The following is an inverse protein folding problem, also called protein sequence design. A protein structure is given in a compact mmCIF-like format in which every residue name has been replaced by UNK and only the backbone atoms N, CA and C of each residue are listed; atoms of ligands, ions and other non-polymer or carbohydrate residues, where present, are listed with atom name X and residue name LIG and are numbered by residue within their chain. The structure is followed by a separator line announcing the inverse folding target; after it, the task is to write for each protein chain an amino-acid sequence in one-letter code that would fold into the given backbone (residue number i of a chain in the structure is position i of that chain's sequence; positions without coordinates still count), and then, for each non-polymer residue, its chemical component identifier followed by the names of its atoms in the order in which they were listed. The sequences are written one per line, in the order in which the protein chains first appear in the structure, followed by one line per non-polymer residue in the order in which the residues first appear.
data_IF_745984015518
#
_entry.id   IF_745984015518
#
_cell.length_a   1.000
_cell.length_b   1.000
_cell.length_c   1.000
_cell.angle_alpha   90.00
_cell.angle_beta   90.00
_cell.angle_gamma   90.00
#
_symmetry.space_group_name_H-M   'P 1'
#
loop_
_entity.id
_entity.type
_entity.pdbx_description
1 polymer ?
#
# COMPACT_ATOMS: atom_id res chain seq x y z
N UNK A 1 -21.06 8.63 -26.06
CA UNK A 1 -21.96 8.58 -24.97
C UNK A 1 -21.53 7.24 -24.07
N UNK A 2 -21.49 7.84 -22.83
CA UNK A 2 -21.12 6.75 -21.70
C UNK A 2 -20.54 5.23 -21.76
N UNK A 3 -19.22 5.19 -21.48
CA UNK A 3 -19.01 3.70 -21.06
C UNK A 3 -18.55 4.49 -19.60
N UNK A 4 -19.50 3.38 -19.02
CA UNK A 4 -19.50 4.00 -17.30
C UNK A 4 -17.49 3.27 -16.78
N UNK A 5 -17.09 4.17 -16.53
CA UNK A 5 -15.67 3.64 -16.18
C UNK A 5 -16.05 2.96 -15.06
N UNK A 6 -14.84 1.99 -14.51
CA UNK A 6 -14.71 1.85 -13.50
C UNK A 6 -13.38 2.58 -12.46
N UNK A 7 -13.60 3.01 -11.23
CA UNK A 7 -12.93 3.83 -10.90
C UNK A 7 -12.11 3.00 -9.47
N UNK A 8 -10.81 3.15 -9.33
CA UNK A 8 -10.36 2.76 -8.11
C UNK A 8 -9.73 3.81 -7.53
N UNK A 9 -10.13 3.70 -6.04
CA UNK A 9 -9.71 5.07 -5.56
C UNK A 9 -8.57 4.05 -3.82
N UNK A 10 -7.09 4.21 -3.89
CA UNK A 10 -6.49 3.37 -3.02
C UNK A 10 -6.41 4.66 -2.15
N UNK A 11 -7.47 4.79 -1.15
CA UNK A 11 -6.79 5.63 -0.28
C UNK A 11 -6.57 5.53 1.12
N UNK A 12 -5.03 5.93 1.67
CA UNK A 12 -4.06 5.34 2.52
C UNK A 12 -3.15 6.10 3.00
N UNK A 13 -3.34 6.76 4.09
CA UNK A 13 -2.89 7.73 4.74
C UNK A 13 -2.28 8.04 6.63
N UNK A 14 -0.68 7.90 6.62
CA UNK A 14 -0.40 7.65 7.66
C UNK A 14 -0.37 9.22 8.56
N UNK A 15 -0.76 9.28 9.58
CA UNK A 15 -0.06 10.86 10.19
C UNK A 15 0.57 10.58 11.15
N UNK A 16 1.26 11.52 11.84
CA UNK A 16 1.94 11.67 13.07
C UNK A 16 0.87 11.96 13.88
N UNK A 17 1.81 11.87 15.56
CA UNK A 17 1.10 12.26 16.50
C UNK A 17 0.93 13.81 16.45
N UNK A 18 -0.15 15.05 16.46
CA UNK A 18 0.31 16.20 16.34
C UNK A 18 0.33 16.34 17.94
N UNK A 19 1.02 17.73 18.01
CA UNK A 19 0.89 18.50 19.47
C UNK A 19 -0.48 19.26 19.34
N UNK A 20 -1.36 19.20 20.34
CA UNK A 20 -3.04 19.97 20.54
C UNK A 20 -2.60 21.16 20.98
N UNK A 21 -1.31 21.32 21.23
CA UNK A 21 -1.76 22.84 21.59
C UNK A 21 -0.59 23.99 20.61
N UNK A 22 0.31 23.17 19.54
CA UNK A 22 0.96 24.12 18.15
C UNK A 22 0.78 23.29 17.30
N UNK A 23 -0.60 22.53 17.05
CA UNK A 23 -0.57 21.92 15.50
C UNK A 23 0.54 21.48 14.53
N UNK A 24 1.82 21.45 15.56
CA UNK A 24 2.81 20.93 14.95
C UNK A 24 3.01 19.14 14.85
N UNK A 25 3.31 18.57 14.02
CA UNK A 25 3.82 17.04 14.40
C UNK A 25 4.87 16.68 14.75
N UNK A 26 4.73 16.10 15.54
CA UNK A 26 5.84 15.16 16.82
C UNK A 26 7.03 14.14 15.78
N UNK A 27 8.00 14.20 16.39
CA UNK A 27 9.13 13.32 16.19
C UNK A 27 8.61 12.00 15.35
N UNK A 28 7.80 12.08 14.00
CA UNK A 28 7.86 11.43 12.84
C UNK A 28 8.51 12.08 11.47
N UNK A 29 9.34 11.53 10.74
CA UNK A 29 9.56 12.05 9.25
C UNK A 29 9.26 11.05 8.05
N UNK A 30 8.66 11.73 6.89
CA UNK A 30 7.98 10.95 5.76
C UNK A 30 9.00 11.10 4.94
N UNK A 31 9.76 10.26 4.31
CA UNK A 31 10.86 10.44 2.89
C UNK A 31 9.84 9.23 2.37
N UNK A 32 9.38 10.39 0.61
CA UNK A 32 8.72 9.81 -0.09
C UNK A 32 9.82 9.26 -1.30
N UNK A 33 10.47 8.16 -0.42
CA UNK A 33 11.43 7.51 -1.36
C UNK A 33 11.03 5.98 -1.80
N UNK A 34 11.42 5.87 -3.20
CA UNK A 34 11.39 4.33 -3.92
C UNK A 34 12.05 3.18 -3.43
N UNK A 35 11.89 2.77 -2.05
CA UNK A 35 12.73 2.02 -1.17
C UNK A 35 12.84 0.36 -1.86
N UNK A 36 11.95 0.18 -3.25
CA UNK A 36 11.83 -1.11 -3.76
C UNK A 36 13.39 -1.31 -4.56
N UNK A 37 13.66 -0.72 -5.15
CA UNK A 37 14.82 -0.22 -5.94
C UNK A 37 16.13 0.13 -4.69
N UNK A 38 16.16 0.57 -4.00
CA UNK A 38 16.82 0.66 -3.05
C UNK A 38 17.56 -0.95 -2.52
N UNK A 39 16.46 -1.75 -1.82
CA UNK A 39 16.50 -2.87 -1.63
C UNK A 39 16.59 -4.04 -2.76
N UNK A 40 16.49 -3.11 -4.14
CA UNK A 40 16.56 -4.45 -5.18
C UNK A 40 15.16 -5.71 -4.83
N UNK A 41 14.02 -5.48 -4.52
CA UNK A 41 12.82 -5.98 -4.12
C UNK A 41 11.54 -5.36 -4.81
N UNK A 42 12.25 -4.97 -6.53
CA UNK A 42 11.19 -4.79 -7.39
C UNK A 42 10.34 -5.54 -8.01
N UNK A 43 8.91 -5.68 -8.28
CA UNK A 43 7.94 -6.18 -8.76
C UNK A 43 7.69 -5.73 -9.97
N UNK A 44 8.19 -7.23 -10.50
CA UNK A 44 8.00 -7.31 -12.02
C UNK A 44 6.98 -7.03 -12.50
N UNK A 45 6.83 -6.15 -13.37
CA UNK A 45 5.76 -5.49 -14.83
C UNK A 45 5.05 -4.89 -13.76
N UNK A 46 5.49 -4.06 -12.52
CA UNK A 46 4.34 -2.60 -12.15
C UNK A 46 5.08 -1.54 -12.93
N UNK A 47 3.23 -0.80 -12.90
CA UNK A 47 3.35 0.52 -13.64
C UNK A 47 3.46 1.69 -12.98
N UNK A 48 3.65 1.20 -11.21
CA UNK A 48 3.75 2.61 -10.77
C UNK A 48 3.31 2.25 -9.34
N UNK A 49 3.39 3.47 -8.29
CA UNK A 49 2.70 3.26 -7.24
C UNK A 49 2.78 4.45 -6.34
N UNK A 50 2.95 4.10 -4.69
CA UNK A 50 3.31 5.15 -3.85
C UNK A 50 5.07 4.31 -2.95
N UNK A 51 5.55 4.93 -2.37
CA UNK A 51 7.13 4.46 -1.84
C UNK A 51 7.17 5.46 -1.17
N UNK A 52 7.35 5.04 0.60
CA UNK A 52 7.37 5.94 1.81
C UNK A 52 8.22 5.38 2.75
N UNK A 53 8.95 5.59 3.34
CA UNK A 53 9.77 5.26 4.09
C UNK A 53 9.24 6.61 5.75
N UNK A 54 9.07 6.11 6.37
CA UNK A 54 8.71 6.54 7.91
C UNK A 54 10.03 6.31 8.90
N UNK A 55 10.14 7.65 8.99
CA UNK A 55 10.87 7.27 11.02
C UNK A 55 10.16 7.78 11.75
N UNK A 56 10.46 7.33 12.82
CA UNK A 56 9.72 7.79 14.35
C UNK A 56 10.46 7.79 15.24
N UNK A 57 11.69 8.86 15.55
CA UNK A 57 12.14 8.84 16.27
C UNK A 57 11.88 9.00 17.74
N UNK A 58 10.33 9.29 18.26
CA UNK A 58 9.75 9.72 19.40
C UNK A 58 9.10 8.64 19.36
N UNK A 59 9.22 7.72 20.87
CA UNK A 59 8.20 6.67 21.15
C UNK A 59 6.86 6.26 21.13
N UNK A 60 6.02 7.88 20.53
CA UNK A 60 4.71 8.10 20.14
C UNK A 60 4.23 7.54 19.09
N UNK A 61 3.03 6.57 19.15
CA UNK A 61 2.57 6.10 18.25
C UNK A 61 1.42 6.98 17.01
N UNK A 62 1.98 7.08 15.75
CA UNK A 62 0.85 7.84 14.89
C UNK A 62 -0.20 7.10 14.84
N UNK A 63 -0.80 7.60 13.36
CA UNK A 63 -2.24 6.86 13.17
C UNK A 63 -2.10 6.58 11.67
N UNK A 64 -2.63 5.27 11.07
CA UNK A 64 -2.79 5.04 9.76
C UNK A 64 -4.44 5.46 9.05
N UNK A 65 -5.10 5.59 7.96
CA UNK A 65 -6.29 5.61 7.31
C UNK A 65 -6.05 4.92 6.42
N UNK A 66 -7.27 3.46 6.32
CA UNK A 66 -7.22 3.12 4.91
C UNK A 66 -8.71 3.25 4.72
N UNK A 67 -8.79 3.36 3.41
CA UNK A 67 -10.54 3.23 3.27
C UNK A 67 -10.09 3.01 1.55
N UNK A 68 -10.64 2.42 0.76
CA UNK A 68 -10.26 1.45 -0.37
C UNK A 68 -11.80 1.84 -1.03
N UNK A 69 -11.98 2.12 -2.27
CA UNK A 69 -13.11 2.48 -3.16
C UNK A 69 -13.13 1.45 -4.19
N UNK A 70 -13.88 0.82 -5.13
CA UNK A 70 -14.11 0.70 -6.51
C UNK A 70 -15.60 0.47 -7.14
N UNK A 71 -15.84 0.82 -7.86
CA UNK A 71 -16.64 0.92 -8.97
C UNK A 71 -17.08 1.94 -9.38
N UNK A 72 -18.14 1.88 -10.41
CA UNK A 72 -18.71 3.11 -11.62
C UNK A 72 -18.42 4.41 -11.05
N UNK A 73 -17.81 5.43 -11.69
CA UNK A 73 -17.38 6.46 -11.81
C UNK A 73 -19.06 7.56 -11.28
N UNK A 74 -20.28 7.35 -12.04
CA UNK A 74 -21.08 7.83 -11.56
C UNK A 74 -21.89 7.45 -9.98
N UNK A 75 -21.23 6.69 -9.54
CA UNK A 75 -22.13 6.16 -8.63
C UNK A 75 -21.14 6.97 -7.28
N UNK A 76 -22.21 7.22 -6.25
CA UNK A 76 -21.96 8.36 -4.86
C UNK A 76 -20.59 7.05 -4.45
N UNK A 77 -19.83 7.96 -3.48
CA UNK A 77 -18.41 7.46 -2.99
C UNK A 77 -18.64 5.91 -2.45
N UNK A 78 -19.78 6.49 -1.58
CA UNK A 78 -20.04 5.65 -0.10
C UNK A 78 -20.89 3.89 -0.67
N UNK A 79 -21.51 4.08 -1.75
CA UNK A 79 -22.14 2.59 -2.53
C UNK A 79 -20.47 2.13 -3.41
N UNK A 80 -19.34 2.66 -3.49
CA UNK A 80 -18.02 1.92 -4.31
C UNK A 80 -17.46 1.29 -3.10
N UNK A 81 -17.53 1.57 -1.46
CA UNK A 81 -16.42 1.92 -0.64
C UNK A 81 -16.43 0.08 -0.12
N UNK A 82 -15.35 -0.55 -0.22
CA UNK A 82 -14.82 -1.86 -0.17
C UNK A 82 -15.51 -2.61 1.54
N UNK A 83 -16.01 -1.97 2.05
CA UNK A 83 -16.19 -2.49 3.71
C UNK A 83 -14.98 -2.46 4.45
N UNK A 84 -14.12 -1.59 3.58
CA UNK A 84 -12.62 -1.55 4.78
C UNK A 84 -12.91 -0.52 4.98
N UNK A 85 -12.53 -0.45 6.41
CA UNK A 85 -12.99 1.12 7.07
C UNK A 85 -11.69 0.88 8.28
N UNK A 86 -10.62 1.74 8.00
CA UNK A 86 -9.67 1.78 9.00
C UNK A 86 -9.15 2.93 9.58
N UNK A 87 -9.75 3.73 10.66
CA UNK A 87 -9.57 4.74 11.05
C UNK A 87 -9.25 4.77 12.50
N UNK A 88 -7.66 5.70 12.41
CA UNK A 88 -7.03 5.93 13.10
C UNK A 88 -6.34 4.38 14.04
N UNK A 89 -5.91 3.71 12.96
CA UNK A 89 -5.02 2.51 13.35
C UNK A 89 -3.42 2.84 13.55
N UNK A 90 -3.73 2.19 15.07
CA UNK A 90 -2.43 2.75 15.92
C UNK A 90 -0.74 2.26 15.08
N UNK A 91 -0.17 2.97 14.62
CA UNK A 91 1.40 2.93 14.08
C UNK A 91 2.20 2.93 14.99
N UNK A 92 3.30 2.19 15.76
CA UNK A 92 4.12 2.19 16.71
C UNK A 92 5.34 2.80 16.00
N UNK A 93 5.87 3.50 16.85
CA UNK A 93 7.18 3.83 16.42
C UNK A 93 8.29 3.18 16.23
N UNK A 94 9.32 3.97 15.26
CA UNK A 94 10.30 3.45 14.64
C UNK A 94 10.08 3.06 13.06
N UNK A 95 11.25 2.55 12.15
CA UNK A 95 11.21 2.62 10.99
C UNK A 95 10.52 1.48 10.17
N UNK A 96 9.49 2.53 8.93
CA UNK A 96 8.61 1.58 8.44
C UNK A 96 8.85 1.76 6.84
N UNK A 97 8.95 0.87 5.76
CA UNK A 97 9.24 1.13 4.46
C UNK A 97 7.86 0.26 4.08
N UNK A 98 6.56 1.56 3.56
CA UNK A 98 5.59 1.23 2.97
C UNK A 98 5.65 1.41 1.48
N UNK A 99 5.00 0.38 0.42
CA UNK A 99 4.95 0.45 -0.66
C UNK A 99 3.82 -0.24 -1.57
N UNK A 100 3.21 0.70 -1.89
CA UNK A 100 2.08 -0.13 -2.74
C UNK A 100 2.15 0.41 -4.35
N UNK A 101 2.24 -0.70 -5.02
CA UNK A 101 2.60 -0.94 -6.77
C UNK A 101 1.37 -1.65 -7.40
N UNK A 102 1.08 -1.40 -8.40
CA UNK A 102 -0.05 -1.79 -9.03
C UNK A 102 0.94 -2.51 -10.48
N UNK A 103 0.30 -3.78 -10.77
CA UNK A 103 0.50 -4.86 -11.77
C UNK A 103 -0.81 -4.68 -12.72
N UNK A 104 -0.61 -4.87 -14.06
CA UNK A 104 -1.44 -5.10 -15.38
C UNK A 104 -1.59 -6.59 -15.01
N UNK A 105 -2.93 -6.96 -14.96
CA UNK A 105 -3.43 -8.60 -15.27
C UNK A 105 -3.70 -8.79 -16.73
N UNK A 106 -4.43 -7.93 -17.53
CA UNK A 106 -5.08 -8.19 -18.79
C UNK A 106 -4.97 -7.13 -19.79
N UNK A 107 -4.28 -7.12 -20.91
CA UNK A 107 -4.61 -5.50 -21.93
C UNK A 107 -5.83 -4.97 -21.50
N UNK A 108 -5.35 -3.73 -21.07
CA UNK A 108 -6.59 -2.54 -20.35
C UNK A 108 -5.37 -1.40 -20.57
N UNK A 109 -6.61 -0.41 -20.41
CA UNK A 109 -6.15 1.46 -20.88
C UNK A 109 -6.70 2.01 -19.24
N UNK A 110 -5.99 2.13 -18.10
CA UNK A 110 -6.35 2.42 -16.79
C UNK A 110 -6.03 4.16 -16.97
N UNK A 111 -6.48 4.72 -16.44
CA UNK A 111 -6.26 6.55 -15.51
C UNK A 111 -6.10 6.50 -14.58
N UNK A 112 -4.72 6.65 -13.96
CA UNK A 112 -4.01 6.58 -12.70
C UNK A 112 -3.75 7.61 -12.38
N UNK A 113 -3.70 8.71 -11.14
CA UNK A 113 -3.91 9.64 -10.60
C UNK A 113 -2.31 9.30 -10.20
N UNK A 114 -0.87 9.43 -10.77
CA UNK A 114 0.37 9.67 -10.05
C UNK A 114 0.43 11.01 -9.39
N UNK A 115 1.02 10.27 -8.08
CA UNK A 115 1.40 11.68 -6.63
C UNK A 115 2.36 11.63 -6.59
N UNK A 116 3.31 12.69 -7.88
CA UNK A 116 4.80 12.85 -7.52
C UNK A 116 5.32 13.84 -6.50
N UNK A 117 5.58 13.33 -5.61
CA UNK A 117 6.22 14.06 -4.39
C UNK A 117 7.15 15.67 -4.84
N UNK A 118 6.83 16.84 -4.48
CA UNK A 118 6.93 18.10 -4.81
C UNK A 118 8.37 18.76 -3.44
N UNK A 119 7.80 17.86 -2.68
CA UNK A 119 9.09 18.47 -1.15
C UNK A 119 8.84 16.81 -0.61
N UNK A 120 10.01 17.02 0.69
CA UNK A 120 10.08 15.77 1.42
C UNK A 120 8.76 15.97 2.73
N UNK A 121 8.18 15.14 3.06
CA UNK A 121 6.79 15.26 3.83
C UNK A 121 7.74 15.57 5.41
N UNK A 122 8.05 16.27 5.59
CA UNK A 122 8.68 16.73 7.13
C UNK A 122 7.53 17.22 7.34
N UNK A 123 6.79 18.32 7.07
CA UNK A 123 5.66 19.74 7.43
C UNK A 123 4.43 19.06 7.19
N UNK A 124 3.54 18.02 8.02
CA UNK A 124 2.30 17.42 8.29
C UNK A 124 1.10 18.10 7.90
N UNK A 125 1.63 19.32 8.17
CA UNK A 125 0.68 20.90 7.71
C UNK A 125 0.51 21.31 6.45
N UNK A 126 1.46 20.98 5.54
CA UNK A 126 1.40 21.01 3.78
C UNK A 126 0.57 19.85 3.23
N UNK A 127 -0.79 20.76 2.47
CA UNK A 127 -1.40 19.27 2.05
C UNK A 127 -0.93 19.28 0.64
N UNK A 128 -0.12 20.00 -0.07
CA UNK A 128 0.37 20.48 -1.06
C UNK A 128 1.60 19.40 -1.27
N UNK A 129 1.78 17.73 -0.95
CA UNK A 129 2.98 17.35 -0.93
C UNK A 129 3.25 16.67 -2.01
N UNK A 130 2.24 16.75 -2.81
CA UNK A 130 1.96 15.77 -4.41
C UNK A 130 1.45 16.61 -5.33
N UNK A 131 2.23 16.67 -6.70
CA UNK A 131 1.62 16.98 -7.82
C UNK A 131 0.87 15.78 -8.09
N UNK A 132 -0.75 16.22 -8.30
CA UNK A 132 -1.19 14.98 -8.54
C UNK A 132 -1.41 15.41 -10.53
N UNK A 133 -0.99 14.23 -11.04
CA UNK A 133 -1.31 14.00 -12.52
C UNK A 133 -1.59 12.68 -12.87
N UNK A 134 -2.91 13.35 -13.64
CA UNK A 134 -4.00 12.27 -14.23
C UNK A 134 -3.08 11.75 -15.34
N UNK A 135 -2.76 10.52 -15.67
CA UNK A 135 -2.12 9.78 -16.69
C UNK A 135 -2.81 8.53 -17.09
N UNK A 136 -3.06 8.62 -18.35
CA UNK A 136 -3.54 7.17 -19.12
C UNK A 136 -2.38 6.09 -19.38
N UNK A 137 -2.57 5.20 -18.81
CA UNK A 137 -1.53 3.83 -19.05
C UNK A 137 -2.42 2.68 -19.97
N UNK A 138 -1.90 2.54 -20.72
CA UNK A 138 -1.94 1.37 -22.21
C UNK A 138 -1.16 -0.17 -21.42
N UNK A 139 -1.29 -0.46 -21.20
CA UNK A 139 -0.66 -2.26 -21.30
C UNK A 139 -0.97 -3.05 -22.13
N UNK A 140 0.22 -3.32 -22.93
CA UNK A 140 -0.20 -3.70 -24.36
C UNK A 140 0.38 -5.54 -24.17
N UNK A 141 1.23 -5.51 -23.16
CA UNK A 141 1.55 -6.88 -22.68
C UNK A 141 1.57 -6.63 -21.32
N UNK A 142 0.98 -8.03 -20.76
CA UNK A 142 0.84 -8.45 -19.79
C UNK A 142 1.46 -9.27 -18.87
N UNK A 143 2.03 -9.74 -18.09
CA UNK A 143 2.95 -10.79 -17.65
C UNK A 143 1.92 -11.36 -16.40
N UNK A 144 2.37 -13.03 -16.69
CA UNK A 144 0.97 -13.79 -16.10
C UNK A 144 0.96 -13.29 -14.72
N UNK A 145 0.49 -13.16 -13.77
CA UNK A 145 -0.10 -12.49 -12.23
C UNK A 145 1.01 -14.01 -11.44
N UNK A 146 0.52 -15.02 -11.79
CA UNK A 146 1.55 -15.94 -11.33
C UNK A 146 3.04 -16.15 -11.43
N UNK A 147 3.57 -16.09 -12.71
CA UNK A 147 4.91 -15.75 -13.06
C UNK A 147 5.42 -14.66 -12.14
N UNK A 148 4.51 -13.30 -11.95
CA UNK A 148 5.07 -12.47 -11.11
C UNK A 148 5.49 -12.86 -9.92
N UNK A 149 4.47 -13.63 -9.11
CA UNK A 149 4.62 -13.64 -8.09
C UNK A 149 5.22 -14.55 -7.86
N UNK A 150 5.88 -15.45 -8.33
CA UNK A 150 6.79 -16.67 -8.41
C UNK A 150 8.13 -15.83 -8.67
N UNK A 151 8.48 -14.93 -9.24
CA UNK A 151 9.77 -14.37 -9.87
C UNK A 151 10.16 -13.41 -8.02
N UNK A 152 8.91 -12.73 -8.11
CA UNK A 152 9.29 -12.10 -6.85
C UNK A 152 9.57 -12.63 -5.78
N UNK A 153 9.31 -13.74 -5.44
CA UNK A 153 9.11 -14.25 -4.48
C UNK A 153 10.63 -15.41 -4.28
N UNK A 154 10.84 -15.52 -5.68
CA UNK A 154 12.11 -16.41 -5.71
C UNK A 154 13.51 -15.16 -5.48
N UNK A 155 13.09 -13.92 -6.06
CA UNK A 155 13.99 -12.64 -5.64
C UNK A 155 14.05 -12.67 -4.08
N UNK A 156 12.83 -12.43 -3.61
CA UNK A 156 12.91 -11.83 -1.77
C UNK A 156 13.89 -13.45 -1.42
N UNK A 157 13.22 -14.67 -1.73
CA UNK A 157 14.61 -15.90 -1.12
C UNK A 157 16.25 -15.33 -1.43
N UNK A 158 16.24 -15.15 -2.64
CA UNK A 158 17.53 -15.09 -2.75
C UNK A 158 18.44 -13.94 -1.91
N UNK A 159 17.44 -13.28 -1.34
CA UNK A 159 17.92 -12.40 -0.57
C UNK A 159 18.42 -12.48 0.42
N UNK A 160 18.12 -13.86 0.59
CA UNK A 160 18.37 -14.48 2.71
C UNK A 160 17.06 -14.20 2.88
N UNK A 161 16.04 -14.12 2.82
CA UNK A 161 14.90 -13.83 3.47
C UNK A 161 14.38 -15.33 3.57
N UNK A 162 13.52 -15.43 4.52
CA UNK A 162 12.90 -17.14 4.77
C UNK A 162 11.44 -16.73 4.81
N UNK A 163 10.45 -16.86 3.87
CA UNK A 163 9.32 -17.38 4.65
C UNK A 163 8.95 -17.86 5.68
N UNK A 164 8.12 -17.08 6.60
CA UNK A 164 7.68 -17.13 7.97
C UNK A 164 5.93 -17.16 8.14
N UNK A 165 5.21 -18.08 8.67
CA UNK A 165 3.65 -17.60 9.27
C UNK A 165 3.48 -16.33 9.23
N UNK A 166 2.46 -15.96 8.13
CA UNK A 166 1.49 -14.75 8.47
C UNK A 166 1.03 -14.37 9.57
N UNK A 167 0.81 -13.41 10.07
CA UNK A 167 0.24 -13.20 11.44
C UNK A 167 -1.53 -12.90 10.89
N UNK A 168 -1.56 -12.73 9.49
CA UNK A 168 -2.82 -12.17 8.61
C UNK A 168 -3.15 -13.20 7.86
N UNK A 169 -4.08 -13.57 7.56
CA UNK A 169 -4.51 -13.99 6.35
C UNK A 169 -5.64 -13.01 5.37
N UNK A 170 -5.11 -12.37 4.33
CA UNK A 170 -6.38 -11.52 4.06
C UNK A 170 -7.28 -12.16 3.23
N UNK A 171 -9.14 -11.99 3.62
CA UNK A 171 -10.18 -12.31 3.26
C UNK A 171 -10.58 -11.68 1.80
N UNK A 172 -11.37 -12.12 0.96
CA UNK A 172 -12.00 -11.66 -0.44
C UNK A 172 -12.96 -10.31 0.23
N UNK A 173 -13.18 -9.55 -0.48
CA UNK A 173 -14.46 -8.25 -0.31
C UNK A 173 -14.89 -8.13 -1.35
N UNK A 174 -15.60 -6.65 -1.27
CA UNK A 174 -16.55 -6.61 -2.58
C UNK A 174 -15.32 -5.44 -3.31
N UNK A 175 -14.26 -5.30 -3.47
CA UNK A 175 -13.37 -4.89 -3.99
C UNK A 175 -11.73 -5.75 -4.32
N UNK A 176 -11.60 -6.50 -3.39
CA UNK A 176 -9.93 -7.14 -3.19
C UNK A 176 -10.20 -8.86 -3.37
N UNK A 177 -9.66 -9.31 -4.60
CA UNK A 177 -9.73 -10.68 -4.28
C UNK A 177 -8.54 -11.36 -3.87
N UNK A 178 -7.81 -11.81 -2.62
CA UNK A 178 -6.74 -11.71 -2.58
C UNK A 178 -6.00 -13.45 -2.88
N UNK A 179 -4.80 -13.00 -4.10
CA UNK A 179 -4.35 -13.50 -4.59
C UNK A 179 -2.88 -14.26 -3.93
N UNK A 180 -2.29 -13.52 -2.94
CA UNK A 180 -1.04 -14.06 -2.57
C UNK A 180 -1.14 -13.28 -1.29
N UNK A 181 -0.50 -13.89 0.03
CA UNK A 181 -0.44 -13.01 1.54
C UNK A 181 0.96 -13.62 2.17
N UNK A 182 2.12 -13.21 2.10
CA UNK A 182 3.26 -14.09 2.46
C UNK A 182 3.88 -12.85 3.36
N UNK A 183 4.73 -13.32 4.18
CA UNK A 183 5.33 -12.76 5.73
C UNK A 183 6.82 -13.09 5.30
N UNK A 184 7.86 -12.46 5.23
CA UNK A 184 9.64 -13.18 4.82
C UNK A 184 10.15 -12.23 6.44
N UNK A 185 11.22 -12.64 6.58
CA UNK A 185 12.02 -12.63 8.00
C UNK A 185 13.33 -12.76 7.46
N UNK A 186 14.41 -11.90 7.96
CA UNK A 186 15.58 -11.75 7.90
C UNK A 186 16.10 -11.27 8.99
N UNK A 187 17.04 -12.03 9.90
CA UNK A 187 17.16 -11.22 11.04
C UNK A 187 16.27 -10.42 11.90
N UNK A 188 16.74 -9.35 12.12
CA UNK A 188 15.86 -8.77 12.80
C UNK A 188 14.54 -7.74 11.86
N UNK A 189 14.62 -7.78 10.68
CA UNK A 189 13.78 -7.75 9.69
C UNK A 189 12.68 -8.44 9.20
N UNK A 190 11.53 -7.81 9.23
CA UNK A 190 10.53 -8.35 8.54
C UNK A 190 9.77 -7.49 6.84
N UNK A 191 9.33 -8.33 6.24
CA UNK A 191 8.75 -7.95 4.90
C UNK A 191 7.54 -8.84 4.67
N UNK A 192 6.56 -8.02 4.60
CA UNK A 192 4.98 -8.41 4.30
C UNK A 192 4.79 -8.08 3.04
N UNK A 193 4.45 -9.35 2.38
CA UNK A 193 3.70 -8.90 0.81
C UNK A 193 2.90 -9.37 0.22
N UNK A 194 1.52 -8.56 -0.07
CA UNK A 194 0.25 -8.84 -0.17
C UNK A 194 -0.24 -9.29 -1.57
N UNK A 195 -0.85 -9.58 -2.74
CA UNK A 195 -0.83 -9.53 -4.10
C UNK A 195 -2.94 -9.61 -3.99
N UNK A 196 -2.90 -8.84 -4.47
CA UNK A 196 -5.13 -8.33 -4.47
C UNK A 196 -5.29 -7.81 -5.70
N UNK A 197 -6.33 -8.86 -6.09
CA UNK A 197 -6.83 -8.48 -7.68
C UNK A 197 -7.75 -7.38 -7.52
N UNK A 198 -7.74 -5.86 -7.78
CA UNK A 198 -8.32 -4.98 -8.07
C UNK A 198 -10.17 -5.75 -8.56
N UNK A 199 -11.48 -5.67 -8.08
CA UNK A 199 -12.15 -6.23 -8.98
C UNK A 199 -12.80 -5.38 -10.35
N UNK A 200 -13.30 -6.22 -11.07
CA UNK A 200 -13.75 -5.06 -12.42
C UNK A 200 -12.67 -3.86 -12.98
N UNK A 201 -10.66 -4.29 -12.53
CA UNK A 201 -10.62 -3.83 -12.86
C UNK A 201 -8.77 -3.96 -14.31
N UNK A 202 -9.18 -5.43 -13.69
CA UNK A 202 -7.59 -6.40 -14.82
C UNK A 202 -6.66 -5.74 -14.37
N UNK A 203 -6.36 -5.08 -12.99
CA UNK A 203 -5.33 -4.90 -12.11
C UNK A 203 -5.00 -5.64 -10.79
N UNK A 204 -3.46 -5.64 -10.47
CA UNK A 204 -3.49 -6.96 -9.05
C UNK A 204 -2.65 -5.17 -8.31
N UNK A 205 -3.07 -4.78 -7.35
CA UNK A 205 -2.36 -4.26 -6.02
C UNK A 205 -1.39 -5.39 -5.26
N UNK A 206 -0.21 -4.61 -5.19
CA UNK A 206 0.80 -5.01 -4.44
C UNK A 206 1.28 -3.97 -3.11
N UNK A 207 1.05 -4.63 -2.25
CA UNK A 207 1.21 -4.31 -0.71
C UNK A 207 2.34 -4.82 -0.32
N UNK A 208 3.35 -3.53 0.17
CA UNK A 208 4.72 -4.46 0.88
C UNK A 208 4.99 -3.64 1.48
N UNK A 209 5.76 -4.52 3.13
CA UNK A 209 5.66 -3.54 4.31
C UNK A 209 7.14 -3.83 4.91
N UNK A 210 7.88 -3.50 4.82
CA UNK A 210 9.59 -3.85 5.96
C UNK A 210 9.66 -2.83 6.91
N UNK A 211 10.20 -3.56 7.47
CA UNK A 211 10.35 -2.81 9.44
C UNK A 211 10.86 -3.88 10.46
N UNK A 212 11.04 -3.58 11.62
CA UNK A 212 11.21 -4.53 12.45
C UNK A 212 9.45 -5.82 12.76
N UNK A 213 9.43 -6.28 13.45
CA UNK A 213 8.45 -7.09 13.59
C UNK A 213 7.26 -6.53 13.74
N UNK A 214 6.72 -5.53 15.11
CA UNK A 214 6.37 -5.08 15.52
C UNK A 214 5.74 -3.74 14.92
N UNK A 215 6.62 -2.94 14.20
CA UNK A 215 5.71 -2.16 12.78
C UNK A 215 5.30 -3.23 11.96
N UNK A 216 6.10 -4.11 11.27
CA UNK A 216 5.23 -4.53 10.21
C UNK A 216 3.97 -5.23 10.49
N UNK A 217 3.79 -5.62 11.82
CA UNK A 217 2.36 -5.92 11.85
C UNK A 217 1.33 -5.30 12.25
N UNK A 218 2.33 -4.47 12.79
CA UNK A 218 0.84 -3.07 12.73
C UNK A 218 0.48 -2.44 11.27
N UNK A 219 1.56 -1.83 10.96
CA UNK A 219 1.30 -1.01 9.17
C UNK A 219 0.35 -2.59 8.47
N UNK A 220 0.85 -3.66 8.65
CA UNK A 220 -0.21 -4.47 7.87
C UNK A 220 -1.28 -4.73 8.23
N UNK A 221 -2.12 -5.13 9.38
CA UNK A 221 -3.13 -4.80 9.96
C UNK A 221 -3.77 -3.16 9.25
N UNK A 222 -3.07 -2.42 8.96
CA UNK A 222 -3.36 -0.55 8.64
C UNK A 222 -4.15 -1.28 7.33
N UNK A 223 -3.16 -1.85 6.58
CA UNK A 223 -3.18 -1.46 5.27
C UNK A 223 -3.71 -2.68 4.32
N UNK A 224 -3.51 -3.83 4.90
CA UNK A 224 -4.19 -4.87 4.34
C UNK A 224 -5.13 -4.74 3.47
N UNK A 225 -5.33 -5.13 2.29
CA UNK A 225 -6.59 -5.46 1.09
C UNK A 225 -7.37 -6.46 1.67
N UNK A 226 -7.64 -7.30 3.18
CA UNK A 226 -8.18 -8.18 3.60
C UNK A 226 -9.42 -7.46 4.80
N UNK A 227 -10.19 -8.19 5.47
CA UNK A 227 -11.25 -8.05 6.22
C UNK A 227 -9.77 -8.66 7.67
N UNK A 228 -9.44 -7.37 8.82
CA UNK A 228 -8.87 -7.58 10.12
C UNK A 228 -10.33 -7.70 10.74
N UNK A 229 -10.69 -9.45 10.95
CA UNK A 229 -11.63 -9.37 12.18
C UNK A 229 -10.73 -9.45 13.42
N UNK A 230 -11.22 -8.10 14.50
CA UNK A 230 -10.98 -8.14 15.79
C UNK A 230 -12.13 -9.36 16.09
N UNK A 231 -11.68 -10.50 16.94
CA UNK A 231 -12.13 -11.55 17.81
C UNK A 231 -12.04 -10.81 19.07
N UNK A 232 -13.28 -9.90 19.57
CA UNK A 232 -13.78 -9.54 20.84
C UNK A 232 -14.14 -10.26 22.12
#
# INVERSE_FOLDING_TARGET
MGGSGVTFNDWFAVYPPINRTTGEPQGWIAHLIYWPEKFNLMVPCALGGLAMHVSSDTGKSGSGYYRPSVGPEDRPIHERMCGIRRENAVLPAGDAYLAVQYVPAANSTWRLSVLTPIKEWTDFKDYNLFHKTEVELNATCTCPIKAVMEAFDASVMAKGFEEVKPWITPTENNCFEPLSAKLYRKDDQYLYVEFARVKGMDLVRVLMIMGNEETVKAYTEAFTAGVVENNS
#
